data_IF_667856201094
#
_entry.id   IF_667856201094
#
_cell.length_a   1.000
_cell.length_b   1.000
_cell.length_c   1.000
_cell.angle_alpha   90.00
_cell.angle_beta   90.00
_cell.angle_gamma   90.00
#
_symmetry.space_group_name_H-M   'P 1'
#
loop_
_entity.id
_entity.type
_entity.pdbx_description
1 polymer ?
#
# COMPACT_ATOMS: atom_id res chain seq x y z
N UNK A 1 8.83 -9.99 6.90
CA UNK A 1 8.32 -8.23 5.93
C UNK A 1 9.07 -7.33 6.93
N UNK A 2 9.12 -7.29 8.15
CA UNK A 2 9.66 -5.87 9.11
C UNK A 2 10.84 -6.14 9.10
N UNK A 3 11.71 -7.03 9.56
CA UNK A 3 12.24 -7.19 9.64
C UNK A 3 13.72 -6.76 7.98
N UNK A 4 12.90 -7.14 7.09
CA UNK A 4 13.90 -6.38 5.75
C UNK A 4 14.04 -5.06 5.31
N UNK A 5 13.10 -4.54 5.93
CA UNK A 5 12.60 -2.43 5.76
C UNK A 5 14.08 -2.34 6.07
N UNK A 6 14.64 -0.94 5.34
CA UNK A 6 16.03 -0.55 5.64
C UNK A 6 15.53 1.40 5.62
N UNK A 7 16.11 1.91 6.70
CA UNK A 7 16.28 3.04 7.32
C UNK A 7 16.29 4.35 5.42
N UNK A 8 15.13 4.74 5.34
CA UNK A 8 15.43 5.52 4.37
C UNK A 8 16.13 6.59 4.26
N UNK A 9 17.37 6.73 3.01
CA UNK A 9 18.04 7.94 3.20
C UNK A 9 17.41 8.98 2.34
N UNK A 10 16.07 8.69 1.67
CA UNK A 10 15.23 10.11 1.44
C UNK A 10 14.22 9.70 1.52
N UNK A 11 12.87 10.68 1.10
CA UNK A 11 11.57 9.79 1.13
C UNK A 11 10.90 10.00 -0.52
N UNK A 12 10.03 9.49 -0.83
CA UNK A 12 9.24 9.72 -1.97
C UNK A 12 7.93 10.59 -2.04
N UNK A 13 8.42 11.79 -2.22
CA UNK A 13 7.00 12.58 -2.24
C UNK A 13 5.72 11.66 -3.10
N UNK A 14 4.47 12.11 -2.31
CA UNK A 14 3.06 11.26 -2.66
C UNK A 14 3.28 10.01 -3.48
N UNK A 15 3.49 9.08 -2.38
CA UNK A 15 4.27 7.66 -2.54
C UNK A 15 3.60 6.93 -1.46
N UNK A 16 2.85 5.70 -2.21
CA UNK A 16 2.20 4.53 -1.47
C UNK A 16 2.92 3.28 -1.84
N UNK A 17 3.15 2.36 -0.83
CA UNK A 17 3.45 1.06 -0.58
C UNK A 17 1.69 0.09 -0.55
N UNK A 18 1.51 -0.79 -1.68
CA UNK A 18 0.29 -1.20 -1.44
C UNK A 18 0.66 -2.73 -1.28
N UNK A 19 0.42 -3.36 0.05
CA UNK A 19 -0.13 -4.93 0.50
C UNK A 19 -1.48 -5.42 0.50
N UNK A 20 -1.76 -6.21 -0.46
CA UNK A 20 -2.53 -6.71 -1.30
C UNK A 20 -3.24 -8.03 -0.51
N UNK A 21 -2.06 -8.37 0.07
CA UNK A 21 -2.03 -9.96 0.68
C UNK A 21 -3.00 -9.53 1.81
N UNK A 22 -3.96 -11.03 2.17
CA UNK A 22 -4.89 -10.77 3.17
C UNK A 22 -5.64 -12.06 3.38
N UNK A 23 -6.90 -12.40 4.47
CA UNK A 23 -7.06 -13.65 4.67
C UNK A 23 -7.75 -13.91 3.88
N UNK A 24 -8.63 -13.22 2.94
CA UNK A 24 -9.12 -13.24 1.69
C UNK A 24 -8.22 -13.09 0.33
N UNK A 25 -8.43 -13.60 -0.24
CA UNK A 25 -7.85 -13.80 -1.51
C UNK A 25 -9.39 -14.10 -2.74
N UNK A 26 -10.05 -12.54 -3.05
CA UNK A 26 -10.59 -12.93 -4.15
C UNK A 26 -10.71 -12.42 -5.38
N UNK A 27 -9.32 -12.58 -5.81
CA UNK A 27 -8.53 -12.04 -7.29
C UNK A 27 -8.44 -13.09 -7.76
N UNK A 28 -9.19 -13.14 -8.82
CA UNK A 28 -9.00 -14.10 -10.11
C UNK A 28 -7.80 -13.63 -11.07
N UNK A 29 -7.22 -12.32 -11.03
CA UNK A 29 -6.01 -11.31 -11.45
C UNK A 29 -5.54 -10.45 -10.94
N UNK A 30 -4.81 -11.27 -10.05
CA UNK A 30 -3.72 -10.22 -8.94
C UNK A 30 -3.04 -9.04 -10.14
N UNK A 31 -2.76 -9.63 -10.93
CA UNK A 31 -1.30 -8.86 -11.70
C UNK A 31 -2.47 -7.49 -12.61
N UNK A 32 -3.35 -7.85 -13.11
CA UNK A 32 -4.16 -6.99 -13.90
C UNK A 32 -4.53 -5.64 -12.76
N UNK A 33 -5.12 -6.33 -11.62
CA UNK A 33 -5.74 -5.30 -10.19
C UNK A 33 -4.35 -4.55 -9.63
N UNK A 34 -3.24 -4.88 -9.83
CA UNK A 34 -2.29 -4.24 -9.17
C UNK A 34 -1.77 -3.01 -10.33
N UNK A 35 -2.07 -3.26 -11.54
CA UNK A 35 -2.02 -2.76 -12.55
C UNK A 35 -2.65 -1.25 -13.39
N UNK A 36 -3.67 -1.48 -13.16
CA UNK A 36 -5.26 -0.27 -12.50
C UNK A 36 -4.63 0.35 -11.69
N UNK A 37 -4.73 -0.62 -10.45
CA UNK A 37 -4.48 0.62 -9.20
C UNK A 37 -3.29 1.53 -9.73
N UNK A 38 -2.21 0.97 -9.89
CA UNK A 38 -1.05 1.70 -10.61
C UNK A 38 -1.19 2.55 -11.45
N UNK A 39 -2.91 2.29 -12.57
CA UNK A 39 -2.40 3.30 -13.49
C UNK A 39 -3.32 4.27 -13.41
N UNK A 40 -4.38 4.18 -12.17
CA UNK A 40 -5.46 5.26 -11.56
C UNK A 40 -4.31 6.38 -10.49
N UNK A 41 -3.62 5.63 -9.84
CA UNK A 41 -2.53 6.03 -8.54
C UNK A 41 -1.72 7.18 -9.57
N UNK A 42 -1.23 6.60 -10.45
CA UNK A 42 -0.14 7.38 -11.91
C UNK A 42 -1.10 8.76 -12.29
N UNK A 43 -1.98 8.74 -12.55
CA UNK A 43 -3.22 9.70 -12.89
C UNK A 43 -3.06 11.53 -12.26
N UNK A 44 -3.34 10.29 -10.84
CA UNK A 44 -3.35 11.70 -9.60
C UNK A 44 -2.28 11.96 -9.48
N UNK A 45 -1.23 11.58 -9.80
CA UNK A 45 -0.06 12.02 -9.45
C UNK A 45 0.39 11.23 -7.75
N UNK A 46 0.63 10.47 -7.57
CA UNK A 46 0.65 9.40 -6.80
C UNK A 46 1.60 8.15 -7.34
N UNK A 47 2.53 8.03 -6.62
CA UNK A 47 3.36 6.73 -7.24
C UNK A 47 3.52 5.91 -6.60
N UNK A 48 3.43 4.52 -6.94
CA UNK A 48 3.22 3.09 -6.81
C UNK A 48 4.80 2.82 -6.08
N UNK A 49 5.59 2.72 -4.91
CA UNK A 49 6.50 2.01 -4.95
C UNK A 49 7.24 0.59 -4.55
N UNK A 50 6.00 -0.06 -4.07
CA UNK A 50 6.02 -1.47 -4.39
C UNK A 50 4.36 -1.84 -3.75
N UNK A 51 4.63 -3.01 -4.33
CA UNK A 51 3.07 -3.85 -4.15
C UNK A 51 3.37 -5.52 -4.01
N UNK A 52 2.89 -5.58 -2.55
CA UNK A 52 3.23 -6.74 -2.49
C UNK A 52 1.90 -7.80 -2.29
N UNK A 53 1.70 -9.44 -2.93
CA UNK A 53 2.61 -9.95 -3.25
C UNK A 53 2.96 -8.91 -4.39
N UNK A 54 3.89 -9.54 -5.41
CA UNK A 54 4.44 -8.95 -6.74
C UNK A 54 5.85 -8.08 -6.52
N UNK A 55 6.63 -8.05 -5.29
CA UNK A 55 7.45 -7.02 -5.29
C UNK A 55 8.89 -7.95 -4.93
N UNK A 56 9.95 -7.13 -5.59
CA UNK A 56 11.33 -7.70 -5.05
C UNK A 56 11.72 -7.85 -3.83
N UNK A 57 12.77 -8.39 -3.25
CA UNK A 57 13.42 -7.98 -1.63
C UNK A 57 13.88 -6.46 -1.88
N UNK A 58 14.37 -6.19 -3.03
CA UNK A 58 14.53 -4.97 -2.60
C UNK A 58 14.03 -4.04 -2.89
N UNK A 59 12.63 -4.03 -3.10
CA UNK A 59 11.28 -2.80 -3.22
C UNK A 59 10.77 -2.97 -1.80
N UNK A 60 10.27 -4.49 -1.36
CA UNK A 60 11.06 -4.48 0.31
C UNK A 60 11.49 -3.74 1.21
N UNK A 61 12.74 -3.96 0.85
CA UNK A 61 13.85 -3.09 1.67
C UNK A 61 13.50 -1.48 1.93
N UNK A 62 13.40 -1.40 0.78
CA UNK A 62 12.78 0.30 0.33
C UNK A 62 11.24 0.43 0.29
N UNK A 63 10.39 -0.01 1.49
CA UNK A 63 9.07 -0.18 2.06
C UNK A 63 9.25 1.38 3.18
N UNK A 64 10.08 2.23 4.01
CA UNK A 64 10.33 2.77 4.36
C UNK A 64 10.25 4.21 3.78
N UNK A 65 10.63 4.06 2.20
CA UNK A 65 10.69 5.45 1.06
C UNK A 65 9.18 5.73 0.97
N UNK A 66 8.06 5.61 1.23
CA UNK A 66 6.88 6.31 1.06
C UNK A 66 6.77 6.88 2.54
N UNK A 67 5.26 7.62 1.86
CA UNK A 67 4.92 8.57 2.51
C UNK A 67 3.29 8.16 3.30
N UNK A 68 3.02 7.04 2.33
CA UNK A 68 2.08 6.27 2.81
C UNK A 68 1.79 4.64 2.51
N UNK A 69 0.85 3.83 3.61
CA UNK A 69 1.00 2.63 2.97
C UNK A 69 -0.28 1.84 3.44
N UNK A 70 -1.06 1.46 2.22
CA UNK A 70 -1.79 0.75 2.01
C UNK A 70 -2.03 -0.99 2.49
N UNK A 71 -2.35 -1.40 3.38
CA UNK A 71 -2.01 -2.68 4.41
C UNK A 71 -3.39 -3.39 4.32
N UNK A 72 -2.98 -5.18 3.90
CA UNK A 72 -4.46 -5.58 4.35
C UNK A 72 -4.26 -6.79 5.25
N UNK A 73 -2.58 -7.32 5.33
CA UNK A 73 -2.55 -8.22 6.08
C UNK A 73 -2.15 -8.32 7.20
N UNK A 74 -1.66 -7.16 7.98
CA UNK A 74 -1.15 -7.31 9.03
C UNK A 74 -1.11 -5.95 9.75
N UNK A 75 -1.90 -5.53 10.76
CA UNK A 75 -1.63 -4.27 11.52
C UNK A 75 -0.74 -3.98 12.18
N UNK A 76 -0.14 -5.13 12.87
CA UNK A 76 1.32 -4.75 13.67
C UNK A 76 2.44 -4.18 12.63
N UNK A 77 2.35 -4.91 11.36
CA UNK A 77 3.21 -4.29 10.51
C UNK A 77 2.98 -2.66 10.09
N UNK A 78 2.07 -2.54 9.78
CA UNK A 78 1.80 -0.80 9.77
C UNK A 78 1.77 -0.02 10.71
N UNK A 79 1.59 -0.54 12.07
CA UNK A 79 1.82 0.09 13.58
C UNK A 79 3.22 -0.03 13.29
N UNK A 80 4.27 -0.55 13.29
CA UNK A 80 5.50 -1.13 13.64
C UNK A 80 6.49 0.35 12.50
N UNK A 81 5.40 0.29 11.08
CA UNK A 81 6.32 1.29 10.65
C UNK A 81 5.80 2.61 10.94
N UNK A 82 4.69 2.96 11.05
CA UNK A 82 4.62 4.34 11.99
C UNK A 82 5.49 4.60 12.71
N UNK A 83 5.76 3.68 13.95
CA UNK A 83 6.38 3.81 15.08
C UNK A 83 8.04 4.17 15.11
N UNK A 84 8.06 3.33 13.83
CA UNK A 84 9.83 3.13 13.68
C UNK A 84 9.92 4.34 12.41
N UNK A 85 9.23 4.81 11.19
CA UNK A 85 9.87 5.41 10.13
C UNK A 85 8.81 6.36 9.99
N UNK A 86 7.99 7.03 10.82
CA UNK A 86 7.06 8.21 11.08
C UNK A 86 6.26 7.82 9.40
N UNK A 87 5.60 6.88 9.17
CA UNK A 87 5.12 6.74 7.74
C UNK A 87 3.37 6.41 8.59
N UNK A 88 2.31 7.32 7.89
CA UNK A 88 1.26 7.14 7.94
C UNK A 88 0.75 5.74 7.42
N UNK A 89 -0.70 5.46 7.49
CA UNK A 89 -1.24 3.63 6.97
C UNK A 89 -2.81 3.67 7.18
N UNK A 90 -3.11 3.14 6.00
CA UNK A 90 -4.65 2.46 5.76
C UNK A 90 -4.82 1.14 5.80
N UNK A 91 -4.97 0.72 7.06
CA UNK A 91 -5.22 -0.37 7.30
C UNK A 91 -6.72 -1.31 7.07
N UNK A 92 -6.69 -2.00 5.97
CA UNK A 92 -8.12 -2.31 6.09
C UNK A 92 -7.95 -3.98 5.07
N UNK A 93 -8.71 -4.98 6.62
CA UNK A 93 -8.44 -6.14 6.13
C UNK A 93 -9.16 -6.69 5.07
N UNK A 94 -10.40 -6.43 4.87
CA UNK A 94 -11.71 -6.92 3.86
C UNK A 94 -11.86 -6.34 3.19
N UNK A 95 -11.28 -4.71 2.90
CA UNK A 95 -11.56 -4.04 1.28
C UNK A 95 -12.71 -3.94 1.13
N UNK A 96 -13.34 -4.19 1.92
CA UNK A 96 -15.02 -3.68 1.87
C UNK A 96 -15.50 -2.19 2.26
N UNK A 97 -14.15 -1.40 2.17
CA UNK A 97 -14.39 -0.16 2.67
C UNK A 97 -14.16 0.78 1.31
N UNK A 98 -14.06 0.58 -0.05
CA UNK A 98 -13.57 0.32 -0.67
C UNK A 98 -14.28 -0.01 -2.16
N UNK A 99 -15.15 -1.23 -2.09
CA UNK A 99 -15.39 -1.82 -3.19
C UNK A 99 -16.88 -1.61 -3.72
N UNK A 100 -17.10 -0.91 -5.05
CA UNK A 100 -17.54 -0.23 -5.68
C UNK A 100 -17.41 1.26 -6.00
N UNK A 101 -18.36 2.10 -6.92
CA UNK A 101 -17.89 3.28 -7.15
C UNK A 101 -18.17 4.28 -6.14
N UNK A 102 -18.85 3.96 -5.48
CA UNK A 102 -19.58 4.88 -4.37
C UNK A 102 -18.56 4.87 -3.30
N UNK A 103 -18.12 3.79 -2.54
CA UNK A 103 -17.75 3.42 -1.64
C UNK A 103 -15.67 4.02 -1.86
N UNK A 104 -15.33 3.77 -3.43
CA UNK A 104 -14.37 4.68 -3.81
C UNK A 104 -14.24 6.09 -4.07
N UNK A 105 -15.61 6.62 -3.65
CA UNK A 105 -15.35 8.23 -3.77
C UNK A 105 -15.14 8.69 -2.28
N UNK A 106 -16.08 7.41 -1.58
CA UNK A 106 -15.88 7.77 0.36
C UNK A 106 -14.58 8.00 0.43
N UNK A 107 -13.41 7.10 -0.18
CA UNK A 107 -12.20 7.45 0.30
C UNK A 107 -12.00 8.34 0.23
N UNK A 108 -11.57 8.88 -1.36
CA UNK A 108 -10.99 10.67 -1.66
C UNK A 108 -11.90 11.78 -1.09
N UNK A 109 -12.99 11.51 -0.19
CA UNK A 109 -13.94 12.45 0.45
C UNK A 109 -13.22 12.86 2.24
N UNK A 110 -12.42 11.72 2.47
CA UNK A 110 -12.50 11.21 4.12
C UNK A 110 -11.21 11.73 4.69
N UNK A 111 -9.90 12.05 3.18
CA UNK A 111 -8.78 11.74 3.83
C UNK A 111 -7.72 13.05 2.64
#
# INVERSE_FOLDING_TARGET
MSQLIEEPKKKIKRSVNIDTYGKFHWFEDIEGEIKEIKTILKEIGISVNAAFPGCSIKEIKGFAKTELNFMKRNEKSAIFMKERFDINYIFDTFGNGYVGTDEAKSFYNRH
#
